data_IF_804373869117
#
_entry.id   IF_804373869117
#
_cell.length_a   1.000
_cell.length_b   1.000
_cell.length_c   1.000
_cell.angle_alpha   90.00
_cell.angle_beta   90.00
_cell.angle_gamma   90.00
#
_symmetry.space_group_name_H-M   'P 1'
#
loop_
_entity.id
_entity.type
_entity.pdbx_description
1 polymer ?
#
# COMPACT_ATOMS: atom_id res chain seq x y z
N UNK A 1 5.82 -13.11 13.78
CA UNK A 1 5.82 -13.96 12.56
C UNK A 1 5.26 -15.41 12.57
N UNK A 2 5.13 -16.01 13.51
CA UNK A 2 4.41 -17.09 14.11
C UNK A 2 2.90 -17.10 13.45
N UNK A 3 2.30 -16.29 13.54
CA UNK A 3 0.81 -15.80 12.76
C UNK A 3 0.48 -16.59 11.83
N UNK A 4 1.39 -15.77 10.74
CA UNK A 4 1.17 -15.58 9.67
C UNK A 4 1.32 -16.77 8.85
N UNK A 5 2.50 -17.88 9.36
CA UNK A 5 2.84 -18.73 8.34
C UNK A 5 1.75 -19.98 9.09
N UNK A 6 1.24 -19.84 10.66
CA UNK A 6 -0.38 -21.09 10.25
C UNK A 6 -1.07 -20.50 9.88
N UNK A 7 -1.30 -18.94 8.95
CA UNK A 7 -2.40 -18.79 8.36
C UNK A 7 -2.28 -18.64 7.16
N UNK A 8 -1.17 -18.43 6.32
CA UNK A 8 -0.69 -18.99 5.10
C UNK A 8 -1.48 -20.19 4.36
N UNK A 9 -1.12 -21.17 4.48
CA UNK A 9 -1.81 -22.53 4.14
C UNK A 9 -3.23 -22.42 3.77
N UNK A 10 -3.76 -21.65 4.94
CA UNK A 10 -5.20 -21.32 4.72
C UNK A 10 -5.93 -20.21 3.71
N UNK A 11 -5.34 -19.43 3.75
CA UNK A 11 -5.54 -18.29 3.09
C UNK A 11 -4.98 -17.84 2.37
N UNK A 12 -3.65 -17.69 1.42
CA UNK A 12 -3.07 -17.37 0.58
C UNK A 12 -4.00 -17.60 -0.70
N UNK A 13 -4.89 -18.30 -1.01
CA UNK A 13 -5.93 -17.81 -2.20
C UNK A 13 -6.69 -16.63 -2.07
N UNK A 14 -7.44 -16.77 -0.89
CA UNK A 14 -8.42 -15.37 -0.95
C UNK A 14 -7.37 -14.04 -0.31
N UNK A 15 -6.55 -14.19 0.70
CA UNK A 15 -4.72 -13.77 -0.29
C UNK A 15 -5.11 -12.99 -1.11
N UNK A 16 -4.19 -13.95 -2.00
CA UNK A 16 -4.06 -13.00 -3.51
C UNK A 16 -5.38 -12.74 -4.53
N UNK A 17 -6.20 -13.10 -3.78
CA UNK A 17 -8.08 -12.95 -5.07
C UNK A 17 -7.87 -11.50 -4.40
N UNK A 18 -8.10 -11.22 -3.04
CA UNK A 18 -8.58 -9.76 -2.57
C UNK A 18 -7.28 -8.84 -2.42
N UNK A 19 -5.87 -8.77 -3.25
CA UNK A 19 -5.19 -8.09 -3.30
C UNK A 19 -4.08 -7.88 -1.75
N UNK A 20 -4.37 -8.54 -0.88
CA UNK A 20 -3.70 -8.18 0.76
C UNK A 20 -2.40 -9.33 0.86
N UNK A 21 -2.10 -10.03 -0.16
CA UNK A 21 -0.93 -10.71 -0.35
C UNK A 21 0.26 -9.72 -0.46
N UNK A 22 0.60 -8.42 -0.95
CA UNK A 22 1.46 -7.08 -1.32
C UNK A 22 1.38 -6.94 0.07
N UNK A 23 -0.19 -6.13 0.88
CA UNK A 23 0.51 -5.69 2.12
C UNK A 23 0.87 -6.78 3.10
N UNK A 24 0.84 -8.08 3.49
CA UNK A 24 1.25 -8.82 4.09
C UNK A 24 3.04 -8.89 3.78
N UNK A 25 3.41 -8.56 2.53
CA UNK A 25 5.03 -8.19 2.22
C UNK A 25 5.26 -7.25 2.44
N UNK A 26 4.84 -5.82 2.46
CA UNK A 26 5.33 -4.59 2.99
C UNK A 26 5.70 -4.83 4.25
N UNK A 27 4.41 -5.35 5.31
CA UNK A 27 4.31 -5.35 6.69
C UNK A 27 5.58 -6.05 7.09
N UNK A 28 6.45 -6.96 6.47
CA UNK A 28 7.57 -7.75 6.62
C UNK A 28 8.91 -6.74 6.19
N UNK A 29 8.45 -5.80 5.20
CA UNK A 29 9.34 -4.93 5.21
C UNK A 29 9.51 -3.90 6.08
N UNK A 30 10.32 -3.66 7.31
CA UNK A 30 10.66 -2.48 7.97
C UNK A 30 11.20 -1.41 7.03
N UNK A 31 10.67 -0.26 6.53
CA UNK A 31 10.83 0.69 5.69
C UNK A 31 12.16 1.24 7.32
N UNK A 32 13.40 2.31 6.49
CA UNK A 32 14.56 2.70 7.52
C UNK A 32 13.87 4.17 7.53
N UNK A 33 11.99 3.97 8.38
CA UNK A 33 11.50 4.79 8.95
C UNK A 33 12.40 6.34 9.92
N UNK A 34 12.30 7.46 9.14
CA UNK A 34 13.35 8.18 9.93
C UNK A 34 11.83 8.70 10.84
N UNK A 35 11.61 8.30 12.31
CA UNK A 35 10.33 8.71 13.51
C UNK A 35 9.75 10.51 13.39
N UNK A 36 10.93 11.56 13.04
CA UNK A 36 10.82 12.58 12.89
C UNK A 36 10.29 12.89 11.56
N UNK A 37 10.54 12.46 10.05
CA UNK A 37 9.98 12.51 9.06
C UNK A 37 8.34 12.19 9.40
N UNK A 38 8.06 10.85 9.91
CA UNK A 38 6.69 10.68 10.01
C UNK A 38 5.67 11.35 11.00
N UNK A 39 6.41 11.87 11.77
CA UNK A 39 6.07 13.02 12.95
C UNK A 39 5.32 14.45 12.08
N UNK A 40 6.34 14.63 11.47
CA UNK A 40 6.34 16.05 10.41
C UNK A 40 5.69 15.98 9.47
N UNK A 41 5.40 14.97 9.12
CA UNK A 41 4.18 14.21 7.33
C UNK A 41 3.01 14.21 8.45
N UNK A 42 2.55 13.48 9.62
CA UNK A 42 1.31 13.46 10.75
C UNK A 42 0.97 15.07 10.57
N UNK A 43 1.43 16.13 11.18
CA UNK A 43 1.72 17.21 11.48
C UNK A 43 1.09 17.98 10.63
N UNK A 44 1.35 17.63 9.29
CA UNK A 44 1.02 18.21 8.08
C UNK A 44 -0.56 17.81 7.72
N UNK A 45 -1.00 16.89 7.75
CA UNK A 45 -1.65 15.62 7.31
C UNK A 45 -3.14 15.54 7.99
N UNK A 46 -4.23 15.92 7.06
CA UNK A 46 -5.20 16.85 7.56
C UNK A 46 -6.34 15.33 6.98
N UNK A 47 -6.77 14.68 7.92
CA UNK A 47 -7.34 13.73 7.76
C UNK A 47 -8.95 13.23 7.37
N UNK A 48 -9.52 14.75 7.39
CA UNK A 48 -10.90 15.16 6.78
C UNK A 48 -10.81 15.64 5.37
N UNK A 49 -9.78 15.93 4.84
CA UNK A 49 -10.28 15.93 3.44
C UNK A 49 -8.82 15.39 2.91
N UNK A 50 -7.77 14.40 3.25
CA UNK A 50 -7.21 13.49 2.62
C UNK A 50 -5.59 14.64 2.28
N UNK A 51 -5.58 15.43 2.56
CA UNK A 51 -4.27 16.39 2.04
C UNK A 51 -3.22 17.11 3.31
N UNK A 52 -2.17 17.66 2.60
CA UNK A 52 -1.59 18.08 3.54
C UNK A 52 -1.38 19.69 3.25
N UNK A 53 -1.51 20.23 4.98
CA UNK A 53 -1.21 21.49 4.84
C UNK A 53 -0.45 21.96 5.19
N UNK A 54 0.38 22.49 3.78
CA UNK A 54 1.34 23.46 3.56
C UNK A 54 0.79 24.67 3.60
N UNK A 55 2.32 25.69 4.35
CA UNK A 55 1.87 27.42 4.43
C UNK A 55 1.80 27.88 2.47
N UNK A 56 2.29 27.31 1.90
CA UNK A 56 1.73 27.73 0.42
C UNK A 56 0.54 27.27 -0.38
N UNK A 57 -0.36 26.46 0.44
CA UNK A 57 -1.57 25.52 -0.26
C UNK A 57 -1.63 23.99 0.46
N UNK A 58 -2.81 23.74 -0.03
CA UNK A 58 -3.17 22.45 0.45
C UNK A 58 -2.42 21.26 -0.82
N UNK A 59 -2.05 20.71 -0.64
CA UNK A 59 -0.99 19.16 -1.56
C UNK A 59 -2.29 17.85 -1.26
N UNK A 60 -3.14 17.59 -1.94
CA UNK A 60 -3.60 16.23 -2.17
C UNK A 60 -2.71 15.52 -2.43
N UNK A 61 -3.03 14.27 -1.74
CA UNK A 61 -2.35 13.31 -1.98
C UNK A 61 -3.17 12.67 -3.45
N UNK A 62 -2.90 13.01 -4.51
CA UNK A 62 -3.93 12.18 -5.68
C UNK A 62 -2.97 11.05 -5.76
N UNK A 63 -3.67 10.07 -6.29
CA UNK A 63 -3.88 8.70 -7.19
C UNK A 63 -2.21 8.39 -7.62
N UNK A 64 -1.60 9.23 -8.40
CA UNK A 64 -0.52 9.72 -8.82
C UNK A 64 1.10 9.67 -7.94
N UNK A 65 1.10 10.40 -6.96
CA UNK A 65 1.99 11.07 -5.49
C UNK A 65 1.72 9.31 -5.25
N UNK A 66 0.73 9.05 -4.75
CA UNK A 66 0.46 7.43 -4.07
C UNK A 66 1.10 6.44 -4.59
N UNK A 67 0.89 6.30 -6.29
CA UNK A 67 1.96 5.66 -6.66
C UNK A 67 3.62 5.91 -6.90
N UNK A 68 3.87 7.13 -7.03
CA UNK A 68 4.86 7.86 -6.74
C UNK A 68 5.78 7.15 -5.51
N UNK A 69 5.15 7.38 -4.39
CA UNK A 69 5.87 7.23 -3.02
C UNK A 69 5.66 5.60 -2.61
N UNK A 70 4.80 5.04 -3.77
CA UNK A 70 5.03 3.50 -2.74
C UNK A 70 5.47 2.85 -4.07
N UNK A 71 5.41 2.87 -5.28
CA UNK A 71 6.17 2.24 -6.51
C UNK A 71 5.15 1.45 -7.00
N UNK A 72 3.86 1.83 -6.59
CA UNK A 72 2.87 1.23 -7.02
C UNK A 72 2.21 1.27 -8.62
N UNK A 73 2.04 0.11 -9.46
CA UNK A 73 1.95 0.08 -10.73
C UNK A 73 0.56 1.09 -11.04
N UNK A 74 0.40 1.70 -11.09
CA UNK A 74 -0.77 2.76 -11.48
C UNK A 74 -1.83 1.68 -12.38
N UNK A 75 -1.37 0.73 -13.01
CA UNK A 75 -2.17 -0.09 -13.67
C UNK A 75 -2.28 -1.65 -13.02
N UNK A 76 -3.43 -1.88 -12.84
CA UNK A 76 -3.66 -3.24 -12.49
C UNK A 76 -3.18 -4.40 -13.53
N UNK A 77 -1.85 -4.99 -12.64
CA UNK A 77 -1.95 -6.58 -14.12
C UNK A 77 -2.70 -6.66 -14.59
N UNK A 78 -2.31 -6.27 -16.26
CA UNK A 78 -3.51 -7.28 -16.50
C UNK A 78 -3.74 -8.98 -16.46
N UNK A 79 -4.76 -9.38 -16.04
CA UNK A 79 -4.97 -10.59 -15.55
C UNK A 79 -5.53 -11.33 -16.70
N UNK A 80 -4.54 -11.36 -17.68
CA UNK A 80 -4.64 -12.22 -19.06
C UNK A 80 -5.21 -13.46 -18.30
N UNK A 81 -6.81 -13.72 -18.22
CA UNK A 81 -7.63 -15.05 -18.33
C UNK A 81 -6.60 -15.55 -19.44
N UNK A 82 -6.01 -16.14 -19.52
CA UNK A 82 -5.21 -17.57 -20.46
C UNK A 82 -6.31 -18.58 -19.69
N UNK A 83 -7.50 -18.72 -20.91
CA UNK A 83 -8.42 -20.01 -20.77
C UNK A 83 -7.80 -20.89 -21.64
N UNK A 84 -7.12 -21.58 -20.67
CA UNK A 84 -6.05 -23.26 -20.91
C UNK A 84 -7.58 -23.89 -21.12
N UNK A 85 -8.25 -24.45 -22.55
CA UNK A 85 -9.30 -25.45 -22.50
C UNK A 85 -9.29 -26.81 -21.99
N UNK A 86 -9.56 -27.72 -21.66
CA UNK A 86 -9.38 -28.94 -21.31
C UNK A 86 -8.63 -30.17 -21.99
#
# INVERSE_FOLDING_TARGET
MTWHRRLTPKKSAIWSALGIQDLLRLSRFAPSTHPLMIGTVTHFWNRTTNNFHLPCRMMGMSFLDVTAITGLPIKSPEFTYEMIPE
#
